data_IF_083995187401
#
_entry.id   IF_083995187401
#
_cell.length_a   1.000
_cell.length_b   1.000
_cell.length_c   1.000
_cell.angle_alpha   90.00
_cell.angle_beta   90.00
_cell.angle_gamma   90.00
#
_symmetry.space_group_name_H-M   'P 1'
#
loop_
_entity.id
_entity.type
_entity.pdbx_description
1 polymer ?
#
# COMPACT_ATOMS: atom_id res chain seq x y z
N UNK A 1 2.41 16.22 -11.80
CA UNK A 1 2.79 16.02 -10.79
C UNK A 1 2.19 17.12 -9.93
N UNK A 2 2.16 18.28 -9.98
CA UNK A 2 0.87 19.48 -9.04
C UNK A 2 -0.13 18.45 -8.59
N UNK A 3 -0.78 17.18 -9.13
CA UNK A 3 -1.80 16.57 -8.43
C UNK A 3 -1.25 15.37 -7.28
N UNK A 4 0.07 14.72 -7.55
CA UNK A 4 0.63 14.05 -6.44
C UNK A 4 0.79 14.76 -5.04
N UNK A 5 1.42 15.77 -5.31
CA UNK A 5 1.76 16.46 -4.43
C UNK A 5 0.51 17.00 -3.57
N UNK A 6 -0.54 17.94 -4.04
CA UNK A 6 -1.77 17.98 -3.65
C UNK A 6 -2.83 16.90 -2.89
N UNK A 7 -2.72 15.40 -3.67
CA UNK A 7 -3.08 14.58 -3.10
C UNK A 7 -2.55 14.68 -1.47
N UNK A 8 -0.95 14.47 -1.45
CA UNK A 8 -0.16 13.59 -0.67
C UNK A 8 -0.19 15.50 0.74
N UNK A 9 -0.63 16.39 0.16
CA UNK A 9 -0.67 17.60 1.56
C UNK A 9 -2.51 17.62 2.03
N UNK A 10 -3.20 16.97 0.98
CA UNK A 10 -4.48 16.50 1.38
C UNK A 10 -4.18 15.14 2.91
N UNK A 11 -3.62 13.94 2.32
CA UNK A 11 -3.39 13.09 3.17
C UNK A 11 -2.72 12.85 4.41
N UNK A 12 -2.16 14.20 4.35
CA UNK A 12 -1.17 15.02 5.70
C UNK A 12 -1.95 15.73 5.99
N UNK A 13 -2.95 16.19 5.67
CA UNK A 13 -3.97 16.90 6.56
C UNK A 13 -4.93 15.76 7.05
N UNK A 14 -5.76 15.61 6.48
CA UNK A 14 -7.16 14.75 6.69
C UNK A 14 -6.15 12.71 6.68
N UNK A 15 -6.57 12.37 7.86
CA UNK A 15 -5.10 11.07 7.67
C UNK A 15 -6.92 10.24 7.06
N UNK A 16 -7.68 10.58 7.00
CA UNK A 16 -8.79 9.57 5.97
C UNK A 16 -8.53 9.27 4.48
N UNK A 17 -7.61 10.89 4.41
CA UNK A 17 -6.92 9.98 2.83
C UNK A 17 -6.13 9.16 2.50
N UNK A 18 -5.66 9.35 3.42
CA UNK A 18 -3.99 8.24 3.67
C UNK A 18 -3.80 7.03 2.66
N UNK A 19 -5.29 5.86 2.95
CA UNK A 19 -5.42 4.77 2.18
C UNK A 19 -5.02 5.04 0.81
N UNK A 20 -6.42 5.55 0.56
CA UNK A 20 -6.81 6.07 -0.86
C UNK A 20 -5.08 7.04 -1.42
N UNK A 21 -4.58 7.82 -0.63
CA UNK A 21 -3.37 8.20 -0.97
C UNK A 21 -2.13 6.86 -1.60
N UNK A 22 -2.25 5.96 -0.87
CA UNK A 22 -0.94 4.97 -0.68
C UNK A 22 -1.82 3.69 -1.33
N UNK A 23 -2.73 3.73 -1.67
CA UNK A 23 -3.37 2.81 -3.40
C UNK A 23 -2.96 3.40 -4.66
N UNK A 24 -3.00 4.95 -4.51
CA UNK A 24 -2.67 5.59 -5.83
C UNK A 24 -1.37 5.61 -6.24
N UNK A 25 -0.49 6.02 -5.39
CA UNK A 25 0.97 5.50 -5.20
C UNK A 25 1.52 4.16 -5.57
N UNK A 26 0.57 3.08 -5.03
CA UNK A 26 1.13 1.63 -5.68
C UNK A 26 0.49 1.41 -7.00
N UNK A 27 -0.56 1.62 -7.03
CA UNK A 27 -1.12 1.30 -8.66
C UNK A 27 0.04 2.12 -9.65
N UNK A 28 0.40 3.16 -9.33
CA UNK A 28 0.90 3.93 -10.39
C UNK A 28 2.29 3.96 -10.30
N UNK A 29 2.95 3.26 -9.38
CA UNK A 29 4.42 3.32 -8.74
C UNK A 29 4.64 1.55 -9.91
N UNK A 30 3.37 0.81 -10.22
CA UNK A 30 3.80 -0.53 -10.58
C UNK A 30 3.47 -0.65 -12.11
N UNK A 31 2.56 0.29 -12.58
CA UNK A 31 2.08 0.38 -14.22
C UNK A 31 2.53 1.53 -14.81
N UNK A 32 3.84 1.41 -14.70
CA UNK A 32 4.47 3.16 -15.47
C UNK A 32 5.80 2.85 -16.07
N UNK A 33 6.11 3.21 -17.20
CA UNK A 33 7.39 3.54 -17.93
C UNK A 33 8.33 3.76 -16.82
N UNK A 34 9.74 3.55 -17.18
CA UNK A 34 10.68 3.57 -16.94
C UNK A 34 10.98 4.81 -16.45
N UNK A 35 11.00 5.72 -17.92
CA UNK A 35 11.22 7.23 -17.58
C UNK A 35 10.27 7.98 -16.76
N UNK A 36 8.99 7.91 -16.25
CA UNK A 36 8.19 8.63 -15.04
C UNK A 36 8.91 7.71 -14.02
N UNK A 37 8.97 6.59 -13.77
CA UNK A 37 9.78 6.21 -12.98
C UNK A 37 10.90 6.97 -12.31
N UNK A 38 11.70 7.40 -12.79
CA UNK A 38 12.83 8.40 -12.43
C UNK A 38 12.63 9.76 -12.25
N UNK A 39 11.66 10.12 -13.27
CA UNK A 39 11.40 11.82 -12.64
C UNK A 39 10.40 11.50 -11.04
N UNK A 40 9.63 10.72 -11.26
CA UNK A 40 9.00 10.59 -9.58
C UNK A 40 9.91 10.16 -8.57
N UNK A 41 10.86 9.12 -8.76
CA UNK A 41 11.78 9.00 -8.04
C UNK A 41 12.72 10.40 -7.36
N UNK A 42 13.24 10.79 -8.23
CA UNK A 42 13.79 12.24 -8.25
C UNK A 42 13.04 13.54 -7.50
N UNK A 43 11.75 13.91 -7.73
CA UNK A 43 10.32 14.38 -6.56
C UNK A 43 10.22 13.37 -5.59
N UNK A 44 10.85 12.89 -5.04
CA UNK A 44 10.24 12.17 -3.67
C UNK A 44 9.50 10.84 -4.11
N UNK A 45 8.92 10.07 -4.86
CA UNK A 45 7.65 9.26 -4.65
C UNK A 45 8.62 7.91 -5.68
N UNK A 46 8.85 6.85 -4.84
CA UNK A 46 9.34 5.79 -5.52
C UNK A 46 8.81 4.64 -4.08
N UNK A 47 9.41 3.64 -4.81
CA UNK A 47 8.43 2.48 -3.74
C UNK A 47 9.06 2.40 -2.59
N UNK A 48 10.21 2.70 -2.08
CA UNK A 48 11.11 2.35 -1.04
C UNK A 48 10.56 3.94 0.05
N UNK A 49 10.24 4.73 -0.52
CA UNK A 49 9.61 6.16 0.08
C UNK A 49 8.22 6.43 0.79
N UNK A 50 7.19 5.14 -0.98
CA UNK A 50 5.82 5.37 -0.04
C UNK A 50 5.79 3.74 0.71
N UNK A 51 6.64 2.52 0.73
CA UNK A 51 6.84 1.76 1.87
C UNK A 51 6.94 2.70 3.15
N UNK A 52 7.84 3.20 3.39
CA UNK A 52 8.22 4.01 4.11
C UNK A 52 7.35 5.19 4.91
N UNK A 53 6.28 5.90 4.09
CA UNK A 53 5.48 6.77 4.67
C UNK A 53 4.47 6.04 5.08
N UNK A 54 3.94 5.10 4.11
CA UNK A 54 2.52 3.82 4.75
C UNK A 54 2.95 3.18 5.90
N UNK A 55 3.74 2.81 6.42
CA UNK A 55 5.23 2.52 7.32
C UNK A 55 4.81 3.74 8.56
N UNK A 56 4.88 4.62 8.52
CA UNK A 56 4.69 5.80 9.45
C UNK A 56 3.02 6.07 9.66
N UNK A 57 2.26 5.97 9.02
CA UNK A 57 0.63 6.41 8.93
C UNK A 57 0.25 5.00 9.25
N UNK A 58 0.58 3.71 9.08
CA UNK A 58 -0.59 3.18 9.89
C UNK A 58 0.23 3.10 11.44
N UNK A 59 0.27 3.61 11.87
CA UNK A 59 0.40 4.06 13.60
C UNK A 59 -0.79 4.57 13.99
N UNK A 60 -1.32 5.40 12.91
CA UNK A 60 -2.42 6.02 13.04
C UNK A 60 -3.89 5.49 13.58
N UNK A 61 -3.40 3.76 13.36
CA UNK A 61 -4.45 2.97 13.91
C UNK A 61 -5.42 2.82 12.94
N UNK A 62 -5.92 3.62 11.55
CA UNK A 62 -6.27 3.20 10.47
C UNK A 62 -6.81 1.75 10.33
N UNK A 63 -7.73 0.89 10.24
CA UNK A 63 -7.60 -0.15 9.80
C UNK A 63 -7.75 -0.38 7.83
N UNK A 64 -7.97 0.73 7.31
CA UNK A 64 -8.22 1.17 5.68
C UNK A 64 -5.91 0.86 5.83
N UNK A 65 -5.34 1.56 6.47
CA UNK A 65 -4.26 1.67 6.30
C UNK A 65 -3.36 0.30 6.65
N UNK A 66 -3.61 0.02 7.87
CA UNK A 66 -3.53 -1.84 7.64
C UNK A 66 -3.40 -2.52 6.49
N UNK A 67 -4.50 -2.65 5.99
CA UNK A 67 -4.66 -3.03 4.82
C UNK A 67 -3.58 -2.81 3.90
N UNK A 68 -3.53 -1.59 3.53
CA UNK A 68 -2.39 -1.22 2.40
C UNK A 68 -1.51 -1.35 3.22
N UNK A 69 -1.20 -1.34 3.85
CA UNK A 69 0.48 -1.77 4.36
C UNK A 69 0.36 -3.49 3.68
N UNK A 70 -1.06 -4.19 4.41
CA UNK A 70 -0.70 -5.56 3.74
C UNK A 70 -0.59 -5.96 2.69
N UNK A 71 -1.07 -5.06 1.66
CA UNK A 71 -0.94 -4.88 -0.08
C UNK A 71 0.53 -4.51 -0.10
N UNK A 72 1.14 -3.73 0.15
CA UNK A 72 2.85 -3.10 0.05
C UNK A 72 3.89 -4.35 0.37
N UNK A 73 3.44 -4.42 1.28
CA UNK A 73 4.26 -5.68 2.02
C UNK A 73 3.76 -7.30 1.49
N UNK A 74 2.90 -7.44 1.15
CA UNK A 74 2.27 -8.70 -0.07
C UNK A 74 3.01 -8.48 -1.27
N UNK A 75 2.92 -7.06 -1.71
CA UNK A 75 3.61 -7.16 -3.15
C UNK A 75 5.54 -7.07 -3.29
N UNK A 76 5.35 -6.57 -2.32
CA UNK A 76 6.95 -5.95 -2.12
C UNK A 76 7.90 -5.18 -3.40
N UNK A 77 6.83 -4.57 -4.03
CA UNK A 77 7.17 -4.00 -5.22
C UNK A 77 8.27 -4.89 -6.06
N UNK A 78 9.02 -6.01 -5.70
CA UNK A 78 9.68 -6.24 -6.37
C UNK A 78 9.54 -7.86 -7.87
N UNK A 79 8.15 -7.83 -7.81
CA UNK A 79 7.80 -8.59 -9.22
C UNK A 79 8.12 -10.02 -8.95
N UNK A 80 8.95 -10.51 -7.74
CA UNK A 80 9.37 -11.75 -7.37
C UNK A 80 8.18 -12.85 -7.35
N UNK A 81 7.38 -12.25 -7.10
CA UNK A 81 6.33 -13.30 -6.48
C UNK A 81 4.83 -13.33 -7.21
N UNK A 82 4.90 -13.16 -9.05
CA UNK A 82 4.03 -12.91 -9.81
C UNK A 82 3.40 -14.21 -9.52
N UNK A 83 3.87 -15.04 -9.66
CA UNK A 83 3.65 -16.47 -10.06
C UNK A 83 3.12 -17.69 -8.64
N UNK A 84 3.75 -17.09 -7.51
CA UNK A 84 2.85 -17.69 -6.24
C UNK A 84 2.50 -16.97 -5.15
N UNK A 85 1.21 -16.21 -5.45
CA UNK A 85 0.96 -14.90 -4.44
C UNK A 85 0.79 -15.29 -3.64
N UNK A 86 0.13 -16.69 -3.31
CA UNK A 86 -0.53 -17.04 -1.74
C UNK A 86 0.18 -17.60 -0.65
N UNK A 87 1.37 -18.12 -1.22
CA UNK A 87 2.31 -19.09 0.02
C UNK A 87 3.32 -17.93 0.25
N UNK A 88 3.83 -17.23 0.15
CA UNK A 88 5.31 -16.32 0.01
C UNK A 88 5.05 -15.30 1.04
N UNK A 89 4.08 -15.07 1.39
CA UNK A 89 3.43 -13.62 2.70
C UNK A 89 3.24 -13.64 3.44
N UNK A 90 4.26 -14.31 4.34
CA UNK A 90 3.72 -14.42 6.24
C UNK A 90 3.76 -13.11 6.68
N UNK A 91 4.38 -12.01 6.11
CA UNK A 91 4.90 -10.41 6.69
C UNK A 91 3.58 -9.69 6.77
N UNK A 92 2.62 -10.45 5.47
CA UNK A 92 1.68 -9.42 5.11
C UNK A 92 0.15 -9.66 5.50
N UNK A 93 0.18 -11.30 6.16
CA UNK A 93 -1.29 -11.65 7.10
C UNK A 93 -1.43 -11.01 8.45
N UNK A 94 -0.62 -10.59 8.98
CA UNK A 94 -0.37 -10.09 10.19
C UNK A 94 -1.21 -8.57 10.06
N UNK A 95 -1.26 -7.85 9.04
CA UNK A 95 -1.70 -6.80 8.33
C UNK A 95 -3.51 -7.02 7.94
N UNK A 96 -3.48 -8.41 7.21
CA UNK A 96 -4.59 -8.24 6.98
C UNK A 96 -5.44 -8.84 7.77
N UNK A 97 -5.23 -9.75 9.21
CA UNK A 97 -5.74 -10.02 10.02
C UNK A 97 -6.03 -8.77 10.78
N UNK A 98 -4.90 -7.54 11.11
CA UNK A 98 -5.23 -6.78 11.88
C UNK A 98 -6.89 -5.83 11.32
N UNK A 99 -6.28 -5.66 9.98
CA UNK A 99 -7.48 -4.56 9.29
C UNK A 99 -8.75 -5.75 9.37
N UNK A 100 -9.01 -6.75 8.96
CA UNK A 100 -9.94 -7.78 9.03
C UNK A 100 -10.97 -7.97 10.47
N UNK A 101 -9.88 -8.03 11.55
CA UNK A 101 -10.37 -7.81 13.07
C UNK A 101 -11.34 -6.34 13.23
N UNK A 102 -10.93 -5.63 12.48
CA UNK A 102 -11.48 -4.05 12.50
C UNK A 102 -12.46 -4.21 11.44
N UNK A 103 -12.85 -5.11 10.91
CA UNK A 103 -14.20 -5.11 10.08
C UNK A 103 -13.75 -4.37 8.70
N UNK A 104 -12.67 -4.56 7.96
CA UNK A 104 -12.51 -3.93 6.67
C UNK A 104 -12.47 -5.18 5.79
N UNK A 105 -13.77 -5.11 5.01
CA UNK A 105 -14.22 -6.11 3.95
C UNK A 105 -13.32 -6.99 3.45
N UNK A 106 -12.21 -6.04 2.61
CA UNK A 106 -11.39 -6.18 1.45
C UNK A 106 -10.52 -7.88 2.49
N UNK A 107 -10.00 -7.05 3.59
CA UNK A 107 -8.99 -7.67 4.22
C UNK A 107 -9.87 -9.16 4.84
N UNK A 108 -11.39 -9.48 5.03
CA UNK A 108 -11.84 -10.26 5.51
C UNK A 108 -12.04 -11.04 3.85
N UNK A 109 -12.69 -10.53 2.71
CA UNK A 109 -12.50 -11.61 1.88
C UNK A 109 -11.46 -12.49 1.38
N UNK A 110 -9.76 -11.09 1.48
CA UNK A 110 -8.43 -11.80 1.22
C UNK A 110 -8.72 -13.24 1.55
N UNK A 111 -8.37 -12.75 3.31
CA UNK A 111 -8.18 -14.28 4.19
C UNK A 111 -9.31 -15.33 4.09
N UNK A 112 -9.92 -14.99 3.43
CA UNK A 112 -10.97 -16.26 3.47
C UNK A 112 -10.52 -16.92 1.99
N UNK A 113 -10.14 -16.03 1.14
CA UNK A 113 -9.70 -16.76 0.05
C UNK A 113 -7.92 -17.62 0.29
N UNK A 114 -7.38 -17.24 1.41
CA UNK A 114 -5.77 -17.70 1.53
C UNK A 114 -6.26 -19.01 2.15
N UNK A 115 -7.47 -19.02 3.24
CA UNK A 115 -7.52 -20.12 4.02
C UNK A 115 -8.83 -21.02 3.71
N UNK A 116 -9.42 -20.67 2.61
CA UNK A 116 -10.22 -21.66 1.62
C UNK A 116 -9.60 -23.20 1.01
#
# INVERSE_FOLDING_TARGET
SQEIFTAKVLADTDKSQRPEFINALFNFLNNRPESDALFFSRIGFNQEKTFRLATLWVQDGDPQMDYQLGLLTLNDFSGRYADEPYKARPASLKWFRAAAEKGVVEAQSLLGGIYS
#
